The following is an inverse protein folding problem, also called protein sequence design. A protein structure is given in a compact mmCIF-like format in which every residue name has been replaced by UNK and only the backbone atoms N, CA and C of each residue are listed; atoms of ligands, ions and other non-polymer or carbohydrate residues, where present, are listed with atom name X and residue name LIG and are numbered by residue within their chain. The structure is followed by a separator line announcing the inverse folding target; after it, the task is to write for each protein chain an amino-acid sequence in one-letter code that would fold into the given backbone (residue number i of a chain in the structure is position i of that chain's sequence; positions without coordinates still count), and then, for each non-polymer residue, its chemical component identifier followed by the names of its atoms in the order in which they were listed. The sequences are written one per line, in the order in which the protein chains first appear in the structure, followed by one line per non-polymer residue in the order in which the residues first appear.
data_IF_997584062590
#
_entry.id   IF_997584062590
#
_cell.length_a   1.000
_cell.length_b   1.000
_cell.length_c   1.000
_cell.angle_alpha   90.00
_cell.angle_beta   90.00
_cell.angle_gamma   90.00
#
_symmetry.space_group_name_H-M   'P 1'
#
loop_
_entity.id
_entity.type
_entity.pdbx_description
1 polymer ?
#
# COMPACT_ATOMS: atom_id res chain seq x y z
N UNK A 1 -13.42 14.61 -7.97
CA UNK A 1 -14.62 14.69 -8.29
C UNK A 1 -14.86 15.97 -9.46
N UNK A 2 -14.17 16.82 -9.83
CA UNK A 2 -14.19 17.75 -10.49
C UNK A 2 -12.81 17.36 -11.57
N UNK A 3 -12.08 16.78 -11.42
CA UNK A 3 -10.99 16.62 -12.25
C UNK A 3 -11.32 15.57 -13.73
N UNK A 4 -12.67 14.81 -13.59
CA UNK A 4 -12.79 13.69 -14.84
C UNK A 4 -13.57 15.00 -15.54
N UNK A 5 -14.72 15.30 -15.12
CA UNK A 5 -15.56 16.54 -16.25
C UNK A 5 -14.51 17.65 -16.51
N UNK A 6 -13.75 18.04 -15.69
CA UNK A 6 -12.58 19.07 -16.59
C UNK A 6 -11.74 18.49 -17.49
N UNK A 7 -11.49 17.39 -17.72
CA UNK A 7 -10.71 16.30 -18.35
C UNK A 7 -11.93 15.99 -19.95
N UNK A 8 -13.24 16.29 -19.78
CA UNK A 8 -14.18 16.19 -20.96
C UNK A 8 -14.07 14.52 -20.97
N UNK A 9 -14.11 13.99 -19.57
CA UNK A 9 -14.28 12.66 -19.57
C UNK A 9 -15.99 12.04 -19.37
N UNK A 10 -16.92 11.52 -19.79
CA UNK A 10 -18.64 10.92 -19.18
C UNK A 10 -18.34 10.54 -17.88
N UNK A 11 -18.58 10.87 -16.92
CA UNK A 11 -19.17 10.79 -15.46
C UNK A 11 -20.75 10.45 -15.26
N UNK A 12 -20.61 8.93 -15.42
CA UNK A 12 -21.73 8.39 -15.08
C UNK A 12 -21.90 8.58 -13.47
N UNK A 13 -23.41 8.55 -13.34
CA UNK A 13 -23.70 8.79 -11.92
C UNK A 13 -23.74 7.63 -11.23
N UNK A 14 -22.76 8.14 -9.96
CA UNK A 14 -22.94 7.60 -9.12
C UNK A 14 -21.37 6.74 -9.06
N UNK A 15 -20.49 7.06 -10.39
CA UNK A 15 -19.75 6.61 -10.02
C UNK A 15 -18.23 7.15 -9.73
N UNK A 16 -18.30 8.10 -8.65
CA UNK A 16 -17.53 8.77 -7.95
C UNK A 16 -17.97 7.73 -6.06
N UNK A 17 -19.01 7.43 -6.06
CA UNK A 17 -19.90 6.78 -4.80
C UNK A 17 -19.11 5.15 -5.21
N UNK A 18 -19.19 4.53 -5.90
CA UNK A 18 -18.50 3.73 -6.65
C UNK A 18 -16.95 3.66 -6.52
N UNK A 19 -16.46 4.70 -6.55
CA UNK A 19 -14.88 4.53 -6.57
C UNK A 19 -14.38 4.74 -4.98
N UNK A 20 -15.21 5.37 -4.80
CA UNK A 20 -14.90 5.36 -3.00
C UNK A 20 -15.35 4.07 -1.78
N UNK A 21 -16.09 3.10 -2.44
CA UNK A 21 -16.36 2.04 -1.84
C UNK A 21 -15.21 1.74 -2.48
N UNK A 22 -14.80 1.46 -3.51
CA UNK A 22 -14.08 0.45 -4.17
C UNK A 22 -12.57 0.49 -3.05
N UNK A 23 -12.25 2.29 -3.09
CA UNK A 23 -11.27 2.52 -2.70
C UNK A 23 -11.10 2.58 -1.08
N UNK A 24 -12.18 2.51 -0.33
CA UNK A 24 -12.20 1.93 1.05
C UNK A 24 -12.03 0.63 0.80
N UNK A 25 -12.48 -0.53 0.14
CA UNK A 25 -12.55 -1.92 0.23
C UNK A 25 -10.86 -2.05 0.19
N UNK A 26 -10.30 -1.47 -0.83
CA UNK A 26 -8.81 -2.01 -1.05
C UNK A 26 -7.95 -1.62 0.17
N UNK A 27 -8.15 -0.56 0.27
CA UNK A 27 -7.48 -0.12 1.78
C UNK A 27 -7.31 -1.12 2.99
N UNK A 28 -8.72 -1.99 2.63
CA UNK A 28 -8.14 -2.78 4.26
C UNK A 28 -7.29 -3.98 3.47
N UNK A 29 -7.10 -4.36 2.03
CA UNK A 29 -6.23 -5.30 1.71
C UNK A 29 -4.65 -4.90 1.65
N UNK A 30 -4.39 -3.34 2.38
CA UNK A 30 -3.20 -3.04 2.22
C UNK A 30 -2.03 -3.56 2.95
N UNK A 31 -2.14 -4.46 3.70
CA UNK A 31 -1.73 -4.68 4.21
C UNK A 31 -0.85 -6.21 3.59
N UNK A 32 -1.85 -6.98 2.98
CA UNK A 32 -1.65 -8.68 2.25
C UNK A 32 -0.42 -8.49 1.83
N UNK A 33 0.33 -7.24 1.01
CA UNK A 33 1.63 -7.49 0.65
C UNK A 33 2.68 -8.01 1.87
N UNK A 34 2.55 -6.97 2.68
CA UNK A 34 3.59 -6.97 3.58
C UNK A 34 3.71 -8.48 4.42
N UNK A 35 2.20 -9.14 4.92
CA UNK A 35 1.94 -10.49 5.19
C UNK A 35 2.67 -11.32 4.81
N UNK A 36 2.61 -11.23 3.19
CA UNK A 36 3.43 -12.33 2.61
C UNK A 36 4.71 -12.48 2.41
N UNK A 37 5.49 -10.87 2.64
CA UNK A 37 6.43 -10.55 2.46
C UNK A 37 7.12 -11.37 3.91
N UNK A 38 6.35 -10.82 5.00
CA UNK A 38 6.97 -11.50 6.52
C UNK A 38 6.84 -12.80 6.10
N UNK A 39 5.39 -13.75 6.08
CA UNK A 39 5.87 -15.01 6.13
C UNK A 39 6.44 -15.53 5.04
N UNK A 40 6.97 -15.05 4.07
CA UNK A 40 8.10 -15.65 3.16
C UNK A 40 9.65 -15.49 3.78
N UNK A 41 9.65 -14.31 4.04
CA UNK A 41 11.15 -14.09 4.82
C UNK A 41 11.36 -14.90 6.02
N UNK A 42 10.14 -15.18 7.02
CA UNK A 42 10.75 -15.85 8.29
C UNK A 42 10.58 -17.76 7.91
N UNK A 43 10.13 -17.61 6.75
CA UNK A 43 10.12 -19.20 5.95
C UNK A 43 9.06 -19.87 6.16
N UNK A 44 8.14 -19.44 6.56
CA UNK A 44 6.64 -19.88 6.73
C UNK A 44 5.76 -20.46 5.56
N UNK A 45 6.11 -19.50 4.39
CA UNK A 45 5.60 -19.98 3.30
C UNK A 45 6.82 -19.82 2.38
N UNK A 46 6.69 -20.53 1.16
CA UNK A 46 7.34 -20.53 -0.31
C UNK A 46 7.11 -19.58 -1.00
N UNK A 47 7.96 -19.43 -2.05
CA UNK A 47 7.18 -18.10 -2.99
C UNK A 47 6.32 -18.86 -4.30
N UNK A 48 6.04 -19.65 -4.11
CA UNK A 48 4.58 -20.08 -4.52
C UNK A 48 3.67 -20.05 -3.42
N UNK A 49 3.46 -19.82 -2.11
CA UNK A 49 2.73 -20.33 -1.38
C UNK A 49 2.30 -18.48 -1.11
N UNK A 50 3.44 -17.71 -1.62
CA UNK A 50 3.09 -16.13 -1.25
C UNK A 50 2.45 -15.74 -1.81
N UNK A 51 2.62 -16.35 -3.78
CA UNK A 51 2.20 -16.28 -4.52
C UNK A 51 0.06 -16.36 -4.41
N UNK A 52 0.17 -17.73 -3.92
CA UNK A 52 -1.30 -18.08 -3.31
C UNK A 52 -1.73 -16.94 -2.42
N UNK A 53 -1.00 -16.86 -1.45
CA UNK A 53 -1.09 -16.16 -0.22
C UNK A 53 -2.34 -14.76 -1.10
N UNK A 54 -1.07 -13.97 -1.74
CA UNK A 54 -1.70 -12.77 -2.20
C UNK A 54 -2.86 -12.74 -3.60
N UNK A 55 -3.26 -13.81 -4.13
CA UNK A 55 -4.49 -14.14 -5.07
C UNK A 55 -5.71 -14.37 -3.94
N UNK A 56 -5.48 -15.43 -2.69
CA UNK A 56 -6.71 -15.59 -1.93
C UNK A 56 -7.06 -14.73 -0.69
N UNK A 57 -6.10 -14.06 -0.53
CA UNK A 57 -6.44 -12.79 0.17
C UNK A 57 -6.14 -11.18 -0.19
N UNK A 58 -5.40 -11.30 -1.19
CA UNK A 58 -4.91 -9.93 -1.48
C UNK A 58 -5.79 -9.57 -2.79
N UNK A 59 -6.71 -10.31 -3.40
CA UNK A 59 -7.51 -10.57 -4.85
C UNK A 59 -6.75 -10.00 -5.87
N UNK A 60 -5.36 -10.19 -6.08
CA UNK A 60 -4.78 -10.09 -6.91
C UNK A 60 -4.56 -11.46 -8.01
N UNK A 61 -4.43 -10.39 -9.38
CA UNK A 61 -4.44 -11.24 -10.37
C UNK A 61 -3.37 -12.30 -10.70
N UNK A 62 -2.93 -13.47 -10.77
CA UNK A 62 -1.26 -13.94 -10.95
C UNK A 62 -0.37 -13.40 -11.18
N UNK A 63 -0.49 -12.62 -12.40
CA UNK A 63 0.88 -12.36 -12.72
C UNK A 63 1.03 -11.02 -11.66
N UNK A 64 -0.23 -10.01 -11.60
CA UNK A 64 0.33 -8.80 -10.29
C UNK A 64 0.70 -9.73 -9.13
N UNK A 65 0.34 -10.96 -8.47
CA UNK A 65 1.29 -11.39 -7.30
C UNK A 65 2.64 -11.76 -7.68
N UNK A 66 2.70 -12.42 -9.03
CA UNK A 66 3.94 -13.19 -9.41
C UNK A 66 4.90 -12.15 -8.99
N UNK A 67 4.70 -10.31 -9.84
CA UNK A 67 5.08 -9.65 -10.02
C UNK A 67 5.37 -8.88 -8.67
N UNK A 68 4.60 -8.76 -7.62
CA UNK A 68 4.81 -8.27 -6.20
C UNK A 68 5.53 -9.26 -5.08
N UNK A 69 5.39 -10.40 -4.91
CA UNK A 69 6.65 -11.02 -4.74
C UNK A 69 7.86 -11.13 -5.27
N UNK A 70 7.98 -11.27 -6.78
CA UNK A 70 9.60 -11.07 -7.27
C UNK A 70 10.11 -9.38 -6.70
N UNK A 71 9.23 -8.24 -6.37
CA UNK A 71 9.62 -7.26 -5.81
C UNK A 71 10.04 -7.87 -4.25
N UNK A 72 9.18 -7.80 -3.57
CA UNK A 72 9.45 -8.01 -2.18
C UNK A 72 10.87 -9.31 -1.83
N UNK A 73 11.03 -9.95 -2.71
CA UNK A 73 11.73 -11.01 -2.35
C UNK A 73 13.33 -10.55 -3.16
N UNK A 74 13.34 -9.23 -3.67
CA UNK A 74 14.47 -8.68 -4.46
C UNK A 74 15.42 -8.37 -3.22
N UNK A 75 16.97 -8.42 -2.50
CA UNK A 75 17.53 -8.36 -1.90
C UNK A 75 17.41 -6.90 -1.86
N UNK A 76 17.29 -5.88 -2.71
CA UNK A 76 17.31 -4.04 -2.10
C UNK A 76 16.09 -3.69 -2.18
N UNK A 77 14.72 -4.22 -2.75
CA UNK A 77 13.41 -4.07 -1.94
C UNK A 77 12.63 -4.64 -1.72
N UNK A 78 13.39 -5.19 -0.23
CA UNK A 78 12.64 -6.69 0.16
C UNK A 78 11.54 -5.61 1.54
N UNK A 79 12.09 -4.81 1.89
CA UNK A 79 11.90 -3.69 3.31
C UNK A 79 10.68 -2.47 2.65
N UNK A 80 11.26 -2.26 1.57
CA UNK A 80 10.83 -1.58 0.70
C UNK A 80 9.17 -0.84 0.78
N UNK A 81 8.77 -2.82 0.57
CA UNK A 81 7.16 -3.00 0.31
C UNK A 81 6.33 -2.19 1.65
N UNK A 82 7.09 -2.13 2.93
CA UNK A 82 6.39 -1.36 3.80
C UNK A 82 6.42 -0.35 4.36
N UNK A 83 7.04 0.54 3.23
CA UNK A 83 6.73 2.19 3.11
C UNK A 83 5.23 2.78 2.58
N UNK A 84 4.87 1.56 1.93
CA UNK A 84 3.47 2.16 1.52
C UNK A 84 2.07 2.04 2.52
N UNK A 85 2.50 0.71 3.62
CA UNK A 85 1.20 0.37 4.74
C UNK A 85 1.90 1.55 5.56
N UNK A 86 2.71 0.86 6.49
CA UNK A 86 3.36 0.77 7.95
C UNK A 86 3.90 2.51 7.74
N UNK A 87 4.68 3.26 6.79
CA UNK A 87 4.66 4.36 6.68
C UNK A 87 3.57 5.58 6.48
N UNK A 88 2.66 5.16 5.54
CA UNK A 88 1.56 5.77 5.73
C UNK A 88 0.68 5.99 7.17
N UNK A 89 0.80 4.75 8.00
CA UNK A 89 0.21 4.81 9.13
C UNK A 89 0.94 5.82 10.20
N UNK A 90 1.85 5.61 10.12
CA UNK A 90 3.04 6.56 10.82
C UNK A 90 2.47 8.13 10.65
N UNK A 91 2.43 8.31 9.39
CA UNK A 91 2.42 9.80 8.96
C UNK A 91 0.79 10.21 9.68
N UNK A 92 0.07 9.09 9.45
CA UNK A 92 -1.70 9.36 9.95
C UNK A 92 -1.92 9.68 11.26
N UNK A 93 -1.07 8.75 12.14
CA UNK A 93 -1.13 8.86 13.67
C UNK A 93 -0.44 10.34 14.21
N UNK A 94 0.10 11.07 13.13
CA UNK A 94 0.58 12.31 13.81
C UNK A 94 -0.34 13.30 14.33
N UNK A 95 -0.19 14.30 15.06
CA UNK A 95 -1.08 15.32 15.33
C UNK A 95 -1.32 16.02 14.15
N UNK A 96 -0.41 16.48 13.11
CA UNK A 96 -0.44 16.98 12.04
C UNK A 96 0.19 16.43 10.61
N UNK A 97 -0.85 15.56 10.28
CA UNK A 97 -0.29 14.66 9.23
C UNK A 97 0.30 15.46 7.76
N UNK A 98 -0.08 16.46 7.23
CA UNK A 98 0.01 17.45 6.53
C UNK A 98 1.22 18.53 6.87
N UNK A 99 1.88 18.55 7.87
CA UNK A 99 3.01 19.17 8.37
C UNK A 99 3.93 18.23 8.38
N UNK A 100 3.60 17.14 8.52
CA UNK A 100 4.21 15.96 8.88
C UNK A 100 5.04 15.82 7.48
N UNK A 101 4.00 15.15 6.49
CA UNK A 101 4.21 15.27 5.06
C UNK A 101 5.12 16.13 4.59
N UNK A 102 4.77 17.36 4.75
CA UNK A 102 5.76 18.14 4.35
C UNK A 102 7.00 17.98 4.76
N UNK A 103 7.40 18.02 6.15
CA UNK A 103 8.38 17.74 6.55
C UNK A 103 9.05 16.81 5.72
N UNK A 104 8.84 15.41 5.63
CA UNK A 104 9.10 14.37 5.31
C UNK A 104 9.47 14.87 3.46
N UNK A 105 9.16 15.64 2.84
CA UNK A 105 9.52 15.99 1.40
C UNK A 105 10.54 17.18 1.13
N UNK A 106 11.27 17.72 2.73
CA UNK A 106 11.91 18.96 3.06
C UNK A 106 13.59 18.10 3.95
N UNK A 107 13.36 17.26 4.40
CA UNK A 107 13.97 16.77 5.37
C UNK A 107 14.44 15.26 5.66
N UNK A 108 15.28 15.06 6.10
CA UNK A 108 15.52 13.06 6.28
C UNK A 108 14.96 13.05 7.84
N UNK A 109 13.54 12.21 7.70
CA UNK A 109 13.39 11.77 9.15
C UNK A 109 12.95 10.32 9.35
N UNK A 110 13.58 9.99 10.39
CA UNK A 110 13.76 7.87 10.65
C UNK A 110 12.67 8.45 10.87
N UNK A 111 11.66 6.84 10.92
CA UNK A 111 10.43 6.22 11.69
C UNK A 111 10.28 6.99 12.84
N UNK A 112 11.33 6.28 13.98
CA UNK A 112 11.53 6.23 15.38
C UNK A 112 11.00 7.66 15.29
N UNK A 113 11.26 9.02 14.80
CA UNK A 113 10.66 10.49 15.14
C UNK A 113 9.11 10.71 14.62
N UNK A 114 8.62 9.81 13.88
CA UNK A 114 7.80 9.98 14.01
C UNK A 114 6.82 9.50 15.19
N UNK A 115 6.77 8.64 15.87
CA UNK A 115 6.20 7.87 16.70
C UNK A 115 6.48 8.71 18.01
N UNK A 116 7.10 9.70 18.03
CA UNK A 116 7.19 10.54 19.77
C UNK A 116 6.44 11.45 19.52
N UNK A 117 5.57 12.03 18.95
CA UNK A 117 4.57 12.80 18.71
C UNK A 117 3.32 12.31 19.49
#
# INVERSE_FOLDING_TARGET
EVLLPAAGLPVEPGLADRLRRIDTATKALRYVNGNAAILYHTGLITKAGAIDYMQTYGLATPERAAKSVSFFTHPLYRAYIFTYSVGYDLIAATADPAATFRRLLTEQVLPSELTLT
#
